data_IF_423447114259
#
_entry.id   IF_423447114259
#
_cell.length_a   1.000
_cell.length_b   1.000
_cell.length_c   1.000
_cell.angle_alpha   90.00
_cell.angle_beta   90.00
_cell.angle_gamma   90.00
#
_symmetry.space_group_name_H-M   'P 1'
#
loop_
_entity.id
_entity.type
_entity.pdbx_description
1 polymer ?
#
# COMPACT_ATOMS: atom_id res chain seq x y z
N UNK A 1 -9.15 -24.49 6.06
CA UNK A 1 -10.22 -25.31 6.49
C UNK A 1 -11.15 -25.75 5.56
N UNK A 2 -10.31 -26.01 4.19
CA UNK A 2 -11.16 -26.78 3.01
C UNK A 2 -12.86 -26.00 2.56
N UNK A 3 -13.17 -24.89 2.57
CA UNK A 3 -13.83 -23.47 3.19
C UNK A 3 -13.49 -22.85 1.14
N UNK A 4 -14.66 -22.93 0.56
CA UNK A 4 -14.40 -21.57 -0.13
C UNK A 4 -14.06 -20.10 -0.55
N UNK A 5 -13.42 -19.90 -1.33
CA UNK A 5 -12.99 -18.57 -0.92
C UNK A 5 -14.44 -18.07 -1.19
N UNK A 6 -14.82 -17.14 -0.11
CA UNK A 6 -15.94 -15.94 -0.25
C UNK A 6 -15.91 -15.21 -1.75
N UNK A 7 -17.13 -14.73 -2.33
CA UNK A 7 -17.09 -13.96 -3.68
C UNK A 7 -16.83 -12.77 -3.80
N UNK A 8 -16.02 -12.50 -4.47
CA UNK A 8 -15.42 -10.66 -4.23
C UNK A 8 -13.99 -11.01 -3.67
N UNK A 9 -13.79 -11.83 -3.06
CA UNK A 9 -12.35 -11.49 -2.74
C UNK A 9 -11.08 -12.17 -3.78
N UNK A 10 -9.82 -10.87 -3.94
CA UNK A 10 -8.92 -10.44 -4.95
C UNK A 10 -8.10 -11.79 -4.47
N UNK A 11 -7.90 -12.15 -3.85
CA UNK A 11 -6.72 -13.02 -2.99
C UNK A 11 -6.48 -14.49 -4.35
N UNK A 12 -5.52 -15.52 -4.20
CA UNK A 12 -5.64 -16.35 -4.64
C UNK A 12 -4.85 -17.37 -3.28
N UNK A 13 -5.60 -18.79 -3.33
CA UNK A 13 -5.37 -19.60 -2.36
C UNK A 13 -3.82 -19.89 -2.14
N UNK A 14 -3.07 -19.75 -1.24
CA UNK A 14 -1.31 -19.85 -1.17
C UNK A 14 -1.51 -21.56 -1.06
N UNK A 15 -2.40 -22.11 -0.60
CA UNK A 15 -2.20 -23.78 -1.44
C UNK A 15 -2.37 -24.22 -2.69
N UNK A 16 -2.96 -23.74 -3.46
CA UNK A 16 -3.06 -23.97 -4.98
C UNK A 16 -1.95 -23.44 -5.72
N UNK A 17 -1.13 -22.36 -5.23
CA UNK A 17 0.53 -22.06 -5.41
C UNK A 17 1.31 -22.89 -5.17
N UNK A 18 1.30 -23.33 -3.65
CA UNK A 18 1.73 -24.61 -3.12
C UNK A 18 1.49 -25.73 -4.12
N UNK A 19 0.66 -26.46 -4.44
CA UNK A 19 0.73 -27.07 -5.58
C UNK A 19 0.94 -27.23 -6.68
N UNK A 20 1.51 -25.83 -7.09
CA UNK A 20 1.96 -25.67 -8.23
C UNK A 20 1.44 -24.79 -9.62
N UNK A 21 0.28 -24.12 -8.63
CA UNK A 21 -0.38 -23.22 -9.64
C UNK A 21 0.13 -21.65 -10.09
N UNK A 22 0.35 -20.75 -10.79
CA UNK A 22 0.62 -19.94 -10.84
C UNK A 22 0.25 -18.63 -11.42
N UNK A 23 -0.65 -18.02 -10.85
CA UNK A 23 -1.98 -16.91 -11.12
C UNK A 23 -1.11 -15.97 -11.19
N UNK A 24 -1.25 -15.38 -12.81
CA UNK A 24 -0.94 -14.10 -12.82
C UNK A 24 -2.20 -13.13 -11.87
N UNK A 25 -1.14 -12.47 -11.14
CA UNK A 25 -1.73 -11.46 -10.13
C UNK A 25 -0.83 -10.27 -9.96
N UNK A 26 -1.24 -9.19 -9.95
CA UNK A 26 -0.35 -8.32 -9.01
C UNK A 26 -0.59 -8.71 -7.31
N UNK A 27 0.44 -8.28 -6.42
CA UNK A 27 0.36 -7.91 -5.03
C UNK A 27 0.46 -6.57 -4.89
N UNK A 28 -0.71 -6.36 -3.99
CA UNK A 28 -0.48 -4.36 -3.53
C UNK A 28 0.05 -4.52 -2.02
N UNK A 29 0.49 -3.73 -1.72
CA UNK A 29 0.49 -2.86 -0.37
C UNK A 29 0.28 -1.16 -0.38
N UNK A 30 0.18 -1.25 0.34
CA UNK A 30 -0.66 0.46 1.12
C UNK A 30 -0.18 0.68 2.50
N UNK A 31 -0.14 2.18 2.44
CA UNK A 31 0.33 2.80 3.13
C UNK A 31 -0.48 4.21 3.73
N UNK A 32 -0.78 4.61 4.63
CA UNK A 32 -1.82 5.33 4.88
C UNK A 32 -1.66 6.12 6.18
N UNK A 33 0.16 5.93 6.53
CA UNK A 33 0.61 6.19 8.28
C UNK A 33 1.27 7.04 8.14
N UNK A 34 2.01 7.63 9.65
CA UNK A 34 2.91 8.40 9.60
C UNK A 34 4.10 8.42 8.77
N UNK A 35 4.24 9.95 8.64
CA UNK A 35 5.42 10.57 7.65
C UNK A 35 4.71 10.38 6.24
N UNK A 36 3.94 9.86 6.05
CA UNK A 36 2.84 10.61 4.80
C UNK A 36 2.02 11.26 4.54
N UNK A 37 2.24 12.35 3.86
CA UNK A 37 0.99 13.07 3.65
C UNK A 37 -0.55 12.96 2.94
N UNK A 38 -0.27 11.71 1.95
CA UNK A 38 -1.16 11.00 1.12
C UNK A 38 -0.96 9.93 1.02
N UNK A 39 -1.99 8.58 0.48
CA UNK A 39 -2.02 7.46 0.28
C UNK A 39 -0.60 6.55 -0.58
N UNK A 40 0.31 5.74 -0.02
CA UNK A 40 1.17 5.48 -1.26
C UNK A 40 0.60 3.93 -1.55
N UNK A 41 0.61 3.67 -2.67
CA UNK A 41 0.33 1.84 -3.10
C UNK A 41 1.62 1.50 -3.92
N UNK A 42 1.85 0.43 -3.32
CA UNK A 42 2.73 -0.19 -4.36
C UNK A 42 1.92 -1.72 -4.91
N UNK A 43 2.08 -1.74 -6.44
CA UNK A 43 2.02 -3.28 -7.07
C UNK A 43 3.26 -4.16 -7.31
N UNK A 44 3.16 -5.23 -6.88
CA UNK A 44 4.41 -6.19 -7.58
C UNK A 44 3.90 -7.16 -8.58
N UNK A 45 4.49 -6.88 -9.82
CA UNK A 45 3.41 -8.01 -10.99
C UNK A 45 4.54 -8.33 -12.22
N UNK A 46 4.64 -9.24 -12.02
CA UNK A 46 5.48 -9.67 -13.50
C UNK A 46 6.90 -9.64 -13.19
N UNK A 47 7.81 -8.49 -13.65
CA UNK A 47 9.28 -7.86 -13.41
C UNK A 47 9.23 -6.74 -12.48
N UNK A 48 7.92 -5.74 -12.76
CA UNK A 48 7.93 -4.44 -12.55
C UNK A 48 7.31 -4.24 -10.87
N UNK A 49 8.06 -3.19 -9.94
CA UNK A 49 7.17 -2.66 -8.75
C UNK A 49 6.90 -1.44 -9.34
N UNK A 50 5.58 -0.78 -9.46
CA UNK A 50 5.08 0.56 -9.49
C UNK A 50 5.04 0.81 -8.45
N UNK A 51 5.04 1.88 -8.22
CA UNK A 51 4.24 2.66 -6.70
C UNK A 51 4.08 4.20 -7.35
N UNK A 52 2.68 3.97 -6.59
CA UNK A 52 1.77 5.24 -6.84
C UNK A 52 1.62 6.19 -6.07
N UNK A 53 1.77 7.05 -5.69
CA UNK A 53 1.17 8.51 -4.66
C UNK A 53 0.22 9.43 -5.34
N UNK A 54 -0.59 9.38 -4.35
CA UNK A 54 -2.30 10.13 -5.10
C UNK A 54 -1.83 11.90 -5.09
N UNK A 55 -0.83 12.11 -4.78
CA UNK A 55 -0.27 13.61 -4.80
C UNK A 55 1.04 13.94 -5.13
N UNK A 56 1.99 12.79 -5.70
CA UNK A 56 2.89 12.75 -5.85
C UNK A 56 3.28 12.08 -7.50
N UNK A 57 4.13 12.42 -8.36
CA UNK A 57 4.71 11.35 -9.04
C UNK A 57 4.92 10.41 -9.10
N UNK A 58 4.38 9.14 -10.32
CA UNK A 58 4.76 7.64 -9.94
C UNK A 58 5.64 6.90 -10.04
N UNK A 59 6.21 6.29 -9.64
CA UNK A 59 7.63 5.41 -9.72
C UNK A 59 7.64 3.77 -10.19
N UNK A 60 8.42 3.71 -10.91
CA UNK A 60 8.63 2.34 -11.53
C UNK A 60 9.86 1.96 -11.65
N UNK A 61 10.07 0.38 -11.47
CA UNK A 61 11.33 -0.16 -11.16
C UNK A 61 11.18 -1.57 -12.08
N UNK A 62 12.03 -1.90 -12.93
CA UNK A 62 12.23 -3.32 -13.23
C UNK A 62 13.37 -4.14 -12.27
N UNK A 63 12.51 -5.33 -11.82
CA UNK A 63 13.36 -5.87 -10.25
C UNK A 63 14.14 -6.84 -10.62
N UNK A 64 14.17 -7.31 -12.27
CA UNK A 64 15.10 -8.70 -13.06
C UNK A 64 16.26 -7.55 -13.32
N UNK A 65 16.38 -6.32 -13.86
CA UNK A 65 17.38 -5.79 -14.38
C UNK A 65 18.34 -4.91 -13.00
N UNK A 66 17.10 -4.57 -12.02
CA UNK A 66 17.42 -3.28 -10.81
C UNK A 66 16.69 -4.17 -9.66
N UNK A 67 17.29 -5.22 -9.14
CA UNK A 67 16.52 -5.71 -8.18
C UNK A 67 16.79 -4.98 -6.72
N UNK A 68 17.67 -3.87 -6.43
CA UNK A 68 17.71 -2.49 -5.29
C UNK A 68 17.23 -1.60 -5.62
N UNK A 69 16.42 -0.94 -7.09
CA UNK A 69 15.30 -0.14 -6.87
C UNK A 69 16.20 0.98 -7.15
N UNK A 70 17.83 1.10 -7.52
CA UNK A 70 18.39 2.06 -7.47
C UNK A 70 18.12 3.14 -8.97
N UNK A 71 17.11 2.77 -10.22
CA UNK A 71 16.58 3.44 -11.37
C UNK A 71 15.39 3.22 -11.24
N UNK A 72 14.86 4.63 -10.91
CA UNK A 72 13.46 4.63 -11.60
C UNK A 72 13.24 5.33 -12.94
N UNK A 73 12.50 4.34 -13.54
CA UNK A 73 12.56 4.49 -15.44
C UNK A 73 11.13 4.83 -15.53
N UNK A 74 10.19 5.76 -14.33
CA UNK A 74 8.61 6.04 -14.78
C UNK A 74 8.66 6.71 -15.79
N UNK A 75 9.67 7.97 -15.70
CA UNK A 75 9.65 9.42 -16.84
C UNK A 75 10.29 8.40 -18.22
N UNK A 76 10.76 7.50 -18.49
CA UNK A 76 11.55 7.28 -19.75
C UNK A 76 10.14 6.46 -20.56
N UNK A 77 10.47 7.08 -21.35
CA UNK A 77 9.16 6.83 -22.28
C UNK A 77 9.14 5.37 -23.12
N UNK A 78 10.43 4.63 -22.96
CA UNK A 78 10.17 3.78 -23.38
C UNK A 78 9.67 2.29 -22.57
N UNK A 79 9.61 2.63 -21.64
CA UNK A 79 8.64 1.97 -20.44
C UNK A 79 7.30 2.44 -19.90
N UNK A 80 6.69 3.04 -21.12
CA UNK A 80 4.96 3.67 -20.91
C UNK A 80 4.10 2.98 -20.71
N UNK A 81 4.76 1.55 -21.70
CA UNK A 81 3.44 0.48 -21.87
C UNK A 81 3.69 0.25 -20.66
N UNK A 82 4.64 0.03 -19.66
CA UNK A 82 4.60 -1.05 -18.50
C UNK A 82 4.12 -0.53 -17.71
N UNK A 83 4.14 1.04 -17.32
CA UNK A 83 3.75 2.33 -16.39
C UNK A 83 2.31 1.93 -16.41
N UNK A 84 1.77 2.32 -17.57
CA UNK A 84 0.27 2.13 -17.71
C UNK A 84 -0.40 0.82 -17.30
N UNK A 85 0.28 -0.61 -17.71
CA UNK A 85 0.04 -2.00 -17.51
C UNK A 85 -0.10 -2.02 -15.96
N UNK A 86 1.20 -1.64 -15.00
CA UNK A 86 0.61 -1.31 -13.83
C UNK A 86 -0.23 -0.50 -13.14
N UNK A 87 -0.22 0.76 -13.29
CA UNK A 87 -1.36 1.44 -13.60
C UNK A 87 -2.81 0.91 -13.65
N UNK A 88 -2.86 0.50 -14.58
CA UNK A 88 -4.58 -0.53 -14.61
C UNK A 88 -4.41 -1.56 -13.82
N UNK A 89 -3.62 -2.51 -13.39
CA UNK A 89 -3.44 -3.37 -12.36
C UNK A 89 -3.56 -2.60 -10.73
N UNK A 90 -3.11 -1.70 -10.98
CA UNK A 90 -3.34 -1.00 -9.49
C UNK A 90 -5.04 -0.42 -9.41
N UNK A 91 -5.05 -0.06 -10.61
CA UNK A 91 -6.95 0.57 -10.47
C UNK A 91 -7.97 -0.88 -10.69
N UNK A 92 -7.56 -1.79 -10.97
CA UNK A 92 -8.50 -2.80 -11.20
C UNK A 92 -8.43 -3.74 -9.80
N UNK A 93 -7.61 -3.15 -9.07
CA UNK A 93 -7.75 -3.47 -7.28
C UNK A 93 -8.75 -2.70 -6.74
N UNK A 94 -8.14 -1.11 -6.63
CA UNK A 94 -8.94 -0.27 -5.79
C UNK A 94 -8.79 0.64 -6.67
N UNK A 95 -9.82 1.89 -6.21
CA UNK A 95 -9.26 3.23 -6.53
C UNK A 95 -8.10 3.97 -5.64
N UNK A 96 -7.14 4.41 -5.78
CA UNK A 96 -6.21 4.91 -5.02
C UNK A 96 -6.45 6.26 -4.39
N UNK A 97 -7.66 7.23 -5.05
CA UNK A 97 -8.17 8.47 -4.27
C UNK A 97 -9.32 8.03 -3.46
N UNK A 98 -10.03 7.43 -3.71
CA UNK A 98 -11.12 7.38 -3.18
C UNK A 98 -10.35 6.89 -1.69
N UNK A 99 -9.60 5.68 -1.73
CA UNK A 99 -8.56 4.91 -0.91
C UNK A 99 -8.48 6.14 0.36
N UNK A 100 -7.44 6.70 -0.34
CA UNK A 100 -6.99 8.21 0.28
C UNK A 100 -8.25 9.01 0.70
N UNK A 101 -8.66 9.15 0.38
CA UNK A 101 -10.23 10.46 0.99
C UNK A 101 -10.75 9.72 1.95
N UNK A 102 -10.90 8.34 2.13
CA UNK A 102 -11.63 7.86 3.16
C UNK A 102 -10.42 6.96 4.11
N UNK A 103 -9.41 6.99 4.13
CA UNK A 103 -8.11 7.17 5.19
C UNK A 103 -8.30 8.19 5.82
N UNK A 104 -8.39 9.44 4.88
CA UNK A 104 -8.26 11.08 5.76
C UNK A 104 -9.35 11.52 7.00
N UNK A 105 -10.54 10.33 6.08
CA UNK A 105 -12.02 11.09 6.60
C UNK A 105 -11.59 10.13 7.99
N UNK A 106 -11.46 8.88 7.92
CA UNK A 106 -11.30 8.11 9.02
C UNK A 106 -10.50 8.60 10.20
N UNK A 107 -9.34 8.99 10.17
CA UNK A 107 -8.46 9.71 10.44
C UNK A 107 -8.67 11.37 11.58
N UNK A 108 -9.63 12.30 10.47
CA UNK A 108 -10.53 13.18 11.31
C UNK A 108 -11.59 13.12 12.72
N UNK A 109 -12.23 11.59 12.08
CA UNK A 109 -13.17 10.96 13.12
C UNK A 109 -12.34 10.56 14.47
N UNK A 110 -11.50 10.12 14.20
CA UNK A 110 -10.40 9.71 15.28
C UNK A 110 -9.62 10.59 15.94
N UNK A 111 -9.14 11.97 15.43
CA UNK A 111 -9.05 12.97 16.07
C UNK A 111 -10.27 13.46 16.83
N UNK A 112 -11.57 13.71 16.06
CA UNK A 112 -12.88 14.66 16.63
C UNK A 112 -12.87 13.51 18.05
N UNK A 113 -13.37 12.00 18.31
CA UNK A 113 -13.53 11.42 19.66
C UNK A 113 -11.85 11.51 20.23
N UNK A 114 -11.24 11.32 20.18
CA UNK A 114 -10.16 12.13 21.37
C UNK A 114 -9.56 13.20 21.53
N UNK A 115 -10.91 14.11 21.46
CA UNK A 115 -10.78 15.70 21.86
C UNK A 115 -9.60 16.44 20.77
N UNK A 116 -9.76 16.11 19.75
CA UNK A 116 -9.75 17.23 17.92
C UNK A 116 -7.46 16.99 18.75
N UNK A 117 -7.16 17.69 17.41
CA UNK A 117 -5.97 17.97 16.95
C UNK A 117 -5.08 18.31 18.28
N UNK A 118 -5.03 19.42 19.09
CA UNK A 118 -4.38 19.86 20.12
C UNK A 118 -4.02 19.21 21.25
N UNK A 119 -5.56 18.26 21.29
CA UNK A 119 -5.58 17.50 22.80
C UNK A 119 -4.58 15.98 21.87
N UNK A 120 -4.77 15.82 21.32
CA UNK A 120 -4.04 14.24 20.59
C UNK A 120 -2.52 14.65 20.45
N UNK A 121 -1.84 16.13 19.80
CA UNK A 121 -0.74 16.18 20.15
C UNK A 121 -0.03 16.37 21.41
N UNK A 122 -0.94 17.00 22.42
CA UNK A 122 -0.47 17.26 23.85
C UNK A 122 -0.25 15.92 24.84
N UNK A 123 -1.55 15.24 24.39
CA UNK A 123 -1.17 13.58 24.80
C UNK A 123 0.12 12.56 24.34
N UNK A 124 1.04 13.47 22.95
CA UNK A 124 1.72 12.51 22.07
C UNK A 124 1.36 10.79 21.71
N UNK A 125 2.52 10.19 21.78
CA UNK A 125 2.74 9.39 20.43
C UNK A 125 3.81 8.70 21.33
N UNK A 126 3.57 7.10 20.58
CA UNK A 126 4.27 5.82 21.17
C UNK A 126 5.67 6.17 20.24
N UNK A 127 5.49 6.19 18.51
CA UNK A 127 6.55 6.19 18.21
C UNK A 127 6.68 4.67 17.43
N UNK A 128 6.96 4.04 17.95
CA UNK A 128 6.72 2.49 17.54
C UNK A 128 5.97 1.65 18.65
N UNK A 129 5.30 1.14 17.97
CA UNK A 129 4.38 -0.15 18.55
C UNK A 129 4.89 -0.84 20.12
N UNK A 130 4.56 -0.66 21.42
CA UNK A 130 5.59 -1.28 22.41
C UNK A 130 5.29 -2.39 22.46
N UNK A 131 7.29 -3.23 22.66
CA UNK A 131 7.40 -4.48 23.24
C UNK A 131 6.35 -5.51 23.78
N UNK A 132 5.83 -6.26 23.66
CA UNK A 132 5.51 -6.92 24.58
C UNK A 132 5.84 -7.04 25.90
N UNK A 133 5.72 -6.65 27.23
CA UNK A 133 5.71 -6.64 28.66
C UNK A 133 6.99 -5.50 29.09
N UNK A 134 6.55 -3.92 27.97
CA UNK A 134 7.12 -2.53 28.24
C UNK A 134 5.56 -1.72 28.42
N UNK A 135 6.05 -0.57 29.17
CA UNK A 135 5.21 -0.04 29.84
C UNK A 135 4.33 0.72 28.50
N UNK A 136 3.39 0.88 27.96
CA UNK A 136 2.95 1.94 26.72
C UNK A 136 2.82 3.56 27.70
N UNK A 137 3.77 4.33 27.41
CA UNK A 137 3.57 5.54 28.31
C UNK A 137 4.09 6.84 26.62
N UNK A 138 3.14 7.57 26.71
CA UNK A 138 2.90 8.39 25.74
C UNK A 138 4.45 9.56 26.16
N UNK A 139 4.82 9.53 25.79
CA UNK A 139 5.90 10.64 26.12
C UNK A 139 5.55 12.09 25.27
#
# INVERSE_FOLDING_TARGET
AGEKIPAGYPGVSLIDVAHGAQPRRAVLSEYHGMGSSTGVFAIRMDQWKYVHYVNYPAQLFDLDEDPEELRDVADDGAHADALEHCRRALFSICDPNEVDQRAHARQAELLALNGGRAAVIERGDFGFTPAPGTVADFQ
#
